data_IF_153228687256
#
_entry.id   IF_153228687256
#
_cell.length_a   1.000
_cell.length_b   1.000
_cell.length_c   1.000
_cell.angle_alpha   90.00
_cell.angle_beta   90.00
_cell.angle_gamma   90.00
#
_symmetry.space_group_name_H-M   'P 1'
#
loop_
_entity.id
_entity.type
_entity.pdbx_description
1 polymer ?
#
# COMPACT_ATOMS: atom_id res chain seq x y z
N UNK A 1 13.40 26.09 28.60
CA UNK A 1 13.62 25.52 28.00
C UNK A 1 13.70 23.95 28.18
N UNK A 2 12.93 22.90 27.86
CA UNK A 2 13.29 21.98 28.53
C UNK A 2 13.65 21.02 26.80
N UNK A 3 15.04 20.46 26.66
CA UNK A 3 15.16 19.60 25.75
C UNK A 3 14.22 18.49 24.82
N UNK A 4 13.01 18.30 25.63
CA UNK A 4 12.35 16.98 25.41
C UNK A 4 11.05 17.43 24.61
N UNK A 5 11.01 18.23 24.23
CA UNK A 5 9.43 19.26 23.68
C UNK A 5 9.58 18.98 21.86
N UNK A 6 10.53 18.00 21.39
CA UNK A 6 10.33 18.09 19.70
C UNK A 6 9.60 16.63 19.72
N UNK A 7 8.58 16.73 19.08
CA UNK A 7 7.75 15.12 18.67
C UNK A 7 8.96 14.18 17.88
N UNK A 8 9.75 13.35 18.61
CA UNK A 8 11.03 12.61 18.10
C UNK A 8 10.22 11.84 17.19
N UNK A 9 9.42 11.91 16.01
CA UNK A 9 9.11 11.21 14.42
C UNK A 9 7.93 11.96 13.95
N UNK A 10 7.79 11.78 12.60
CA UNK A 10 6.55 12.66 11.99
C UNK A 10 5.39 12.11 12.83
N UNK A 11 5.51 10.83 12.77
CA UNK A 11 3.78 10.15 13.67
C UNK A 11 3.63 11.09 15.13
N UNK A 12 4.61 11.07 15.52
CA UNK A 12 4.15 12.01 16.81
C UNK A 12 3.78 13.70 16.85
N UNK A 13 4.02 14.40 16.05
CA UNK A 13 3.84 15.12 15.13
C UNK A 13 2.43 15.34 15.04
N UNK A 14 2.15 14.30 13.67
CA UNK A 14 0.91 14.31 13.29
C UNK A 14 -0.44 13.79 14.61
N UNK A 15 -0.06 12.93 15.59
CA UNK A 15 -0.29 13.01 16.69
C UNK A 15 -0.52 14.27 17.22
N UNK A 16 0.36 14.70 17.70
CA UNK A 16 0.55 15.68 18.70
C UNK A 16 -0.71 17.21 18.02
N UNK A 17 -0.59 17.29 16.73
CA UNK A 17 -1.35 18.36 15.64
C UNK A 17 -2.61 17.97 15.77
N UNK A 18 -3.29 16.66 15.40
CA UNK A 18 -4.20 15.97 16.04
C UNK A 18 -5.17 16.12 17.22
N UNK A 19 -4.18 16.27 18.11
CA UNK A 19 -4.81 16.74 19.72
C UNK A 19 -5.17 17.99 19.79
N UNK A 20 -4.40 18.75 19.38
CA UNK A 20 -4.82 20.57 19.54
C UNK A 20 -6.24 20.76 19.00
N UNK A 21 -7.06 20.19 17.82
CA UNK A 21 -7.87 20.76 17.01
C UNK A 21 -9.31 20.78 17.66
N UNK A 22 -10.46 21.87 17.37
CA UNK A 22 -12.10 21.33 18.10
C UNK A 22 -12.62 20.51 17.26
N UNK A 23 -12.17 19.72 15.88
CA UNK A 23 -12.83 19.13 15.48
C UNK A 23 -12.40 17.35 15.99
N UNK A 24 -10.93 17.75 17.03
CA UNK A 24 -11.14 16.52 17.22
C UNK A 24 -12.24 15.76 18.43
N UNK A 25 -12.55 16.99 19.30
CA UNK A 25 -13.78 16.76 19.89
C UNK A 25 -14.86 16.58 19.78
N UNK A 26 -15.20 16.56 18.13
CA UNK A 26 -16.18 16.23 17.03
C UNK A 26 -15.87 14.83 16.81
N UNK A 27 -14.87 14.49 16.59
CA UNK A 27 -14.30 13.07 16.05
C UNK A 27 -14.44 11.72 17.29
N UNK A 28 -14.35 12.27 18.55
CA UNK A 28 -14.24 11.73 19.59
C UNK A 28 -15.68 11.53 19.60
N UNK A 29 -16.43 12.04 19.82
CA UNK A 29 -18.08 11.72 20.12
C UNK A 29 -18.19 11.22 18.95
N UNK A 30 -18.09 10.89 18.02
CA UNK A 30 -18.57 9.88 16.27
C UNK A 30 -17.45 8.76 17.04
N UNK A 31 -16.60 8.89 16.80
CA UNK A 31 -15.63 7.79 17.71
C UNK A 31 -16.24 6.94 18.50
N UNK A 32 -16.57 7.42 19.53
CA UNK A 32 -17.15 6.38 20.89
C UNK A 32 -18.24 6.41 20.18
N UNK A 33 -19.47 6.33 19.23
CA UNK A 33 -20.56 5.77 18.69
C UNK A 33 -20.01 4.66 18.47
N UNK A 34 -19.03 4.14 17.40
CA UNK A 34 -18.37 2.98 16.58
C UNK A 34 -17.61 2.29 17.57
N UNK A 35 -17.46 2.48 18.93
CA UNK A 35 -16.87 1.81 20.11
C UNK A 35 -15.77 1.08 19.74
N UNK A 36 -14.93 2.09 18.79
CA UNK A 36 -13.53 2.26 18.92
C UNK A 36 -12.51 2.95 19.82
N UNK A 37 -11.46 3.41 20.59
CA UNK A 37 -10.94 3.98 20.73
C UNK A 37 -9.74 4.76 20.18
N UNK A 38 -9.79 5.95 20.73
CA UNK A 38 -9.04 7.07 19.37
C UNK A 38 -7.46 6.46 19.18
N UNK A 39 -6.89 5.29 20.50
CA UNK A 39 -5.52 4.49 20.51
C UNK A 39 -5.69 3.71 19.07
N UNK A 40 -6.96 2.63 19.22
CA UNK A 40 -6.94 2.20 18.22
C UNK A 40 -7.02 2.78 16.46
N UNK A 41 -8.44 4.10 16.68
CA UNK A 41 -8.26 4.99 15.65
C UNK A 41 -6.88 4.89 14.65
N UNK A 42 -5.70 5.67 16.16
CA UNK A 42 -4.46 5.97 15.64
C UNK A 42 -3.72 4.76 15.14
N UNK A 43 -3.63 4.00 15.52
CA UNK A 43 -2.91 2.53 15.18
C UNK A 43 -3.70 1.83 13.80
N UNK A 44 -4.74 2.36 13.72
CA UNK A 44 -5.49 1.78 12.74
C UNK A 44 -4.81 2.92 10.86
N UNK A 45 -4.58 3.74 11.54
CA UNK A 45 -4.20 4.90 10.20
C UNK A 45 -2.65 5.16 10.46
N UNK A 46 -2.10 4.70 11.32
CA UNK A 46 -0.45 4.75 11.36
C UNK A 46 -0.02 2.98 10.23
N UNK A 47 -1.25 2.03 10.40
CA UNK A 47 -0.91 0.70 10.07
C UNK A 47 -1.28 1.00 8.48
N UNK A 48 -2.22 1.39 8.44
CA UNK A 48 -2.16 2.02 7.09
C UNK A 48 -1.18 2.91 6.31
N UNK A 49 -0.48 3.84 6.78
CA UNK A 49 0.44 4.51 6.51
C UNK A 49 1.60 4.03 6.13
N UNK A 50 1.85 2.53 6.85
CA UNK A 50 2.94 2.23 6.66
C UNK A 50 2.95 1.22 5.33
N UNK A 51 1.26 0.38 5.54
CA UNK A 51 1.58 -0.59 4.70
C UNK A 51 1.15 0.31 2.66
N UNK A 52 0.85 0.96 2.33
CA UNK A 52 0.69 1.98 1.44
C UNK A 52 2.09 2.67 1.05
N UNK A 53 3.07 2.79 2.20
CA UNK A 53 4.53 3.45 1.93
C UNK A 53 5.26 2.50 1.52
N UNK A 54 5.49 1.93 2.28
CA UNK A 54 6.72 1.03 2.14
C UNK A 54 6.63 0.03 0.76
N UNK A 55 5.36 -0.37 0.54
CA UNK A 55 5.14 -1.63 -0.70
C UNK A 55 5.40 -0.53 -1.97
N UNK A 56 4.38 0.26 -2.00
CA UNK A 56 4.10 1.54 -2.98
C UNK A 56 5.48 2.24 -3.59
N UNK A 57 6.49 2.44 -2.82
CA UNK A 57 7.36 2.79 -2.90
C UNK A 57 8.73 1.61 -3.45
N UNK A 58 8.75 0.43 -2.46
CA UNK A 58 9.38 -0.61 -3.67
C UNK A 58 9.15 -1.12 -4.88
N UNK A 59 7.67 -1.33 -5.12
CA UNK A 59 7.53 -1.54 -6.40
C UNK A 59 7.51 0.05 -7.66
N UNK A 60 7.35 1.26 -6.87
CA UNK A 60 7.53 1.82 -8.31
C UNK A 60 8.94 2.00 -8.57
N UNK A 61 10.42 2.01 -7.38
CA UNK A 61 11.38 1.66 -7.76
C UNK A 61 12.03 0.42 -8.71
N UNK A 62 11.15 -0.96 -8.56
CA UNK A 62 11.62 -1.66 -9.47
C UNK A 62 11.00 -1.44 -11.08
N UNK A 63 9.92 -0.44 -11.07
CA UNK A 63 9.14 -0.03 -11.81
C UNK A 63 10.18 0.52 -13.19
N UNK A 64 10.61 1.27 -12.16
CA UNK A 64 11.25 2.47 -12.66
C UNK A 64 12.61 1.71 -13.48
N UNK A 65 13.44 1.25 -12.38
CA UNK A 65 14.43 -0.01 -12.32
C UNK A 65 14.48 -0.84 -13.93
N UNK A 66 13.51 -1.38 -14.14
CA UNK A 66 13.25 -2.09 -15.01
C UNK A 66 12.60 -1.63 -16.23
N UNK A 67 11.81 -0.75 -16.24
CA UNK A 67 11.91 0.34 -17.35
C UNK A 67 13.07 0.90 -17.73
N UNK A 68 13.67 1.54 -17.05
CA UNK A 68 14.97 1.85 -17.63
C UNK A 68 16.32 0.78 -18.03
N UNK A 69 15.78 -0.30 -18.16
CA UNK A 69 16.78 -1.66 -18.66
C UNK A 69 15.92 -2.14 -19.86
N UNK A 70 14.49 -1.87 -20.28
CA UNK A 70 14.13 -2.22 -21.19
C UNK A 70 13.67 -1.05 -22.16
N UNK A 71 14.55 0.13 -22.79
CA UNK A 71 14.11 1.25 -23.65
C UNK A 71 13.14 1.10 -24.39
N UNK A 72 12.68 -0.06 -25.55
CA UNK A 72 11.61 -0.51 -25.96
C UNK A 72 10.19 -0.47 -25.25
N UNK A 73 10.02 -1.12 -23.91
CA UNK A 73 9.03 -0.83 -22.72
C UNK A 73 8.90 0.32 -21.99
N UNK A 74 9.92 1.29 -22.09
CA UNK A 74 10.11 3.01 -21.82
C UNK A 74 9.20 3.22 -22.85
N UNK A 75 9.86 2.77 -24.12
CA UNK A 75 9.44 3.71 -25.21
C UNK A 75 7.36 3.68 -25.75
N UNK A 76 7.41 2.27 -25.69
CA UNK A 76 5.55 1.57 -25.31
C UNK A 76 5.12 2.43 -24.12
N UNK A 77 5.63 2.93 -23.43
CA UNK A 77 4.73 3.46 -22.10
C UNK A 77 4.26 4.91 -22.43
N UNK A 78 5.61 5.66 -23.06
CA UNK A 78 5.28 7.08 -23.50
C UNK A 78 4.76 7.19 -24.41
N UNK A 79 4.44 6.30 -25.72
CA UNK A 79 3.30 5.98 -26.49
C UNK A 79 1.80 5.89 -26.18
N UNK A 80 1.69 5.24 -24.95
CA UNK A 80 -0.03 5.04 -24.11
C UNK A 80 0.04 6.32 -23.61
N UNK A 81 0.95 7.25 -22.93
CA UNK A 81 0.68 8.50 -22.53
C UNK A 81 0.29 9.56 -22.96
N UNK A 82 0.78 9.13 -24.32
CA UNK A 82 0.98 10.32 -25.42
C UNK A 82 -0.44 10.12 -26.25
N UNK A 83 -0.71 8.85 -26.40
CA UNK A 83 -2.51 8.20 -26.91
C UNK A 83 -3.57 8.90 -26.58
N UNK A 84 -2.91 8.73 -25.15
CA UNK A 84 -4.25 9.29 -23.88
C UNK A 84 -4.35 10.89 -23.04
N UNK A 85 -3.54 11.41 -24.04
CA UNK A 85 -3.30 12.74 -23.50
C UNK A 85 -3.12 12.82 -22.06
N UNK A 86 -2.02 11.84 -21.78
CA UNK A 86 -1.88 11.91 -19.99
C UNK A 86 -0.91 12.84 -19.53
N UNK A 87 -0.95 13.99 -18.94
CA UNK A 87 -0.36 14.72 -18.43
C UNK A 87 -0.70 15.36 -16.94
N UNK A 88 0.03 16.18 -16.54
CA UNK A 88 0.52 16.62 -14.93
C UNK A 88 -1.36 17.31 -14.76
N UNK A 89 -1.52 18.32 -16.06
CA UNK A 89 -3.06 19.39 -15.86
C UNK A 89 -3.97 18.17 -16.01
N UNK A 90 -4.20 17.13 -17.02
CA UNK A 90 -5.45 16.33 -17.47
C UNK A 90 -5.35 15.49 -16.39
N UNK A 91 -4.51 15.06 -15.49
CA UNK A 91 -4.68 14.11 -14.52
C UNK A 91 -5.42 14.91 -13.30
N UNK A 92 -5.22 16.13 -13.19
CA UNK A 92 -5.76 16.63 -12.24
C UNK A 92 -7.31 17.03 -12.24
N UNK A 93 -7.22 16.66 -13.24
CA UNK A 93 -8.65 17.52 -13.86
C UNK A 93 -9.85 15.98 -14.35
N UNK A 94 -9.38 15.04 -14.06
CA UNK A 94 -9.54 14.04 -14.92
C UNK A 94 -8.87 12.56 -14.39
N UNK A 95 -9.22 12.09 -13.39
CA UNK A 95 -8.47 10.29 -12.86
C UNK A 95 -8.59 9.27 -13.41
N UNK A 96 -10.16 9.47 -14.15
CA UNK A 96 -10.50 8.29 -14.80
C UNK A 96 -9.73 7.79 -16.24
N UNK A 97 -8.90 8.81 -16.51
CA UNK A 97 -8.15 8.91 -17.51
C UNK A 97 -7.02 7.57 -17.35
N UNK A 98 -6.88 7.56 -16.49
CA UNK A 98 -5.57 6.45 -16.07
C UNK A 98 -6.63 5.03 -16.38
N UNK A 99 -7.33 4.92 -16.62
CA UNK A 99 -8.06 3.38 -17.08
C UNK A 99 -7.82 3.11 -18.53
N UNK A 100 -7.72 4.08 -18.81
CA UNK A 100 -7.21 4.04 -20.31
C UNK A 100 -5.17 3.67 -20.38
N UNK A 101 -4.63 3.17 -19.39
CA UNK A 101 -3.40 3.31 -19.37
C UNK A 101 -2.53 2.00 -19.25
N UNK A 102 -3.36 0.47 -20.41
CA UNK A 102 -3.76 -0.81 -20.05
C UNK A 102 -2.27 -1.17 -20.19
N UNK A 103 -1.29 -0.79 -20.88
CA UNK A 103 0.11 -1.14 -21.36
C UNK A 103 0.77 -0.62 -20.08
N UNK A 104 0.68 -0.24 -19.52
CA UNK A 104 1.19 0.33 -18.16
C UNK A 104 0.60 -0.29 -16.73
N UNK A 105 -0.18 -0.65 -16.63
CA UNK A 105 -0.82 -1.64 -16.32
C UNK A 105 -0.17 -3.16 -16.17
N UNK A 106 -0.07 -3.97 -17.66
CA UNK A 106 0.43 -4.41 -17.62
C UNK A 106 1.92 -4.61 -17.22
N UNK A 107 2.70 -3.61 -17.32
CA UNK A 107 4.20 -3.45 -16.88
C UNK A 107 4.14 -3.46 -15.15
N UNK A 108 3.35 -2.71 -14.49
CA UNK A 108 3.19 -3.02 -13.18
C UNK A 108 2.79 -4.56 -12.57
N UNK A 109 2.29 -5.15 -13.17
CA UNK A 109 2.04 -6.55 -13.22
C UNK A 109 3.14 -7.47 -13.10
N UNK A 110 4.11 -7.29 -13.90
CA UNK A 110 4.84 -7.88 -14.40
C UNK A 110 6.25 -7.29 -13.88
N UNK A 111 6.53 -6.05 -13.23
CA UNK A 111 6.95 -5.68 -12.00
C UNK A 111 7.03 -6.64 -10.74
N UNK A 112 5.48 -6.84 -10.88
CA UNK A 112 5.29 -7.56 -9.24
C UNK A 112 5.39 -8.91 -9.63
N UNK A 113 5.19 -9.24 -10.63
CA UNK A 113 5.54 -10.59 -11.08
C UNK A 113 6.92 -10.57 -10.94
N UNK A 114 7.97 -10.31 -11.47
CA UNK A 114 9.53 -10.53 -11.33
C UNK A 114 10.13 -9.79 -9.92
N UNK A 115 9.31 -8.60 -9.56
CA UNK A 115 10.07 -8.30 -7.87
C UNK A 115 9.17 -8.28 -7.16
N UNK A 116 8.25 -9.75 -6.60
CA UNK A 116 7.54 -9.60 -5.81
C UNK A 116 7.89 -8.71 -3.96
N UNK A 117 7.09 -7.93 -3.61
CA UNK A 117 7.39 -7.20 -2.07
C UNK A 117 7.32 -8.00 -1.05
N UNK A 118 6.32 -9.04 -1.38
CA UNK A 118 6.00 -10.06 -0.31
C UNK A 118 6.70 -11.10 -0.06
N UNK A 119 7.05 -12.32 0.78
CA UNK A 119 7.36 -13.53 0.40
C UNK A 119 5.93 -14.45 0.10
N UNK A 120 4.54 -13.50 0.47
CA UNK A 120 3.74 -14.75 0.27
C UNK A 120 2.44 -14.25 1.25
N UNK A 121 1.62 -15.13 1.51
CA UNK A 121 0.37 -15.09 2.47
C UNK A 121 0.77 -16.18 4.00
N UNK A 122 1.13 -15.50 4.60
CA UNK A 122 0.69 -16.61 5.72
C UNK A 122 -0.32 -17.20 6.71
N UNK A 123 -0.70 -17.76 6.54
CA UNK A 123 -1.90 -17.97 7.34
C UNK A 123 -1.94 -19.43 8.95
N UNK A 124 -2.71 -19.22 10.20
CA UNK A 124 -2.33 -20.58 11.08
C UNK A 124 -3.83 -21.14 10.64
N UNK A 125 -3.43 -22.22 10.38
CA UNK A 125 -4.66 -23.59 10.38
C UNK A 125 -5.13 -23.40 11.49
N UNK A 126 -7.05 -23.22 11.79
CA UNK A 126 -7.98 -23.15 12.97
C UNK A 126 -8.78 -24.39 12.78
N UNK A 127 -8.42 -25.00 12.33
CA UNK A 127 -9.00 -26.54 12.02
C UNK A 127 -8.26 -27.52 11.20
N UNK A 128 -8.05 -29.06 11.14
CA UNK A 128 -8.08 -29.71 10.59
C UNK A 128 -8.19 -29.47 9.04
N UNK A 129 -7.61 -29.31 7.94
CA UNK A 129 -7.86 -29.45 6.73
C UNK A 129 -7.17 -30.56 5.49
N UNK A 130 -7.85 -30.35 4.35
CA UNK A 130 -7.06 -31.40 3.69
C UNK A 130 -7.36 -30.08 2.16
N UNK A 131 -5.96 -30.35 1.97
CA UNK A 131 -5.81 -29.48 0.42
C UNK A 131 -5.39 -29.93 -0.67
N UNK A 132 -5.30 -30.83 -1.43
CA UNK A 132 -5.08 -30.90 -2.73
C UNK A 132 -4.61 -32.59 -2.33
N UNK A 133 -5.01 -33.13 -1.31
CA UNK A 133 -5.18 -34.12 -0.77
C UNK A 133 -4.13 -34.60 0.73
N UNK A 134 -3.24 -33.15 0.05
CA UNK A 134 -2.09 -33.19 2.00
C UNK A 134 -3.02 -32.98 2.99
N UNK A 135 -2.67 -33.08 3.90
CA UNK A 135 -3.55 -33.31 5.79
C UNK A 135 -3.13 -31.68 6.37
N UNK A 136 -3.13 -30.52 6.40
CA UNK A 136 -2.75 -29.55 7.29
C UNK A 136 -3.70 -30.21 8.65
N UNK A 137 -2.82 -29.43 9.73
CA UNK A 137 -3.21 -29.84 11.33
C UNK A 137 -3.24 -28.38 11.71
N UNK A 138 -4.95 -28.64 12.95
CA UNK A 138 -4.77 -27.08 13.62
C UNK A 138 -3.40 -27.04 14.13
N UNK A 139 -2.98 -25.48 14.38
CA UNK A 139 -2.30 -24.74 14.75
C UNK A 139 -0.89 -24.93 13.74
N UNK A 140 -0.93 -25.26 12.73
CA UNK A 140 0.12 -25.62 11.28
C UNK A 140 -0.10 -24.01 10.87
N UNK A 141 1.31 -23.70 10.47
CA UNK A 141 1.69 -22.77 9.87
C UNK A 141 1.44 -22.70 8.38
N UNK A 142 1.04 -22.72 7.16
CA UNK A 142 0.99 -22.41 5.72
C UNK A 142 1.50 -21.24 5.24
N UNK A 143 2.34 -21.17 4.53
CA UNK A 143 3.08 -20.10 3.28
C UNK A 143 2.87 -20.28 2.08
N UNK A 144 1.95 -19.40 1.73
CA UNK A 144 1.57 -19.35 -0.37
C UNK A 144 2.90 -18.61 -0.62
N UNK A 145 3.61 -18.62 -0.91
CA UNK A 145 4.49 -17.96 -1.47
C UNK A 145 4.15 -17.22 -2.81
N UNK A 146 4.95 -16.25 -3.22
CA UNK A 146 4.28 -15.50 -4.18
C UNK A 146 5.30 -15.84 -5.35
N UNK A 147 6.41 -16.24 -4.98
CA UNK A 147 7.49 -16.80 -6.81
C UNK A 147 7.81 -17.99 -6.86
N UNK A 148 6.38 -18.68 -6.93
CA UNK A 148 6.53 -20.54 -7.13
C UNK A 148 5.62 -20.51 -8.28
N UNK A 149 5.61 -19.50 -9.70
CA UNK A 149 5.08 -19.29 -11.17
C UNK A 149 6.05 -19.26 -11.81
#
# INVERSE_FOLDING_TARGET
MNPTDKPTNLVASLVSSLQKDETLERTKTEVEKTGITIRELLDEVLGLFFAGYDTTATILAWFMYYASKNPDVQQKIKEELKQHNITKETLLNDLNLLDQCKYIDCVIKETLRIAPIGIGSLRTVTDNVTIDGVKIFKEETVVSAFTLM
#
